data_IF_277698797869
#
_entry.id   IF_277698797869
#
_cell.length_a   1.000
_cell.length_b   1.000
_cell.length_c   1.000
_cell.angle_alpha   90.00
_cell.angle_beta   90.00
_cell.angle_gamma   90.00
#
_symmetry.space_group_name_H-M   'P 1'
#
loop_
_entity.id
_entity.type
_entity.pdbx_description
1 polymer ?
#
# COMPACT_ATOMS: atom_id res chain seq x y z
N UNK A 1 33.73 -29.70 -25.87
CA UNK A 1 32.82 -28.93 -26.39
C UNK A 1 31.67 -30.10 -25.89
N UNK A 2 30.67 -29.28 -24.44
CA UNK A 2 30.25 -29.85 -24.69
C UNK A 2 28.50 -29.25 -24.38
N UNK A 3 27.66 -30.48 -24.25
CA UNK A 3 26.58 -29.93 -23.79
C UNK A 3 25.63 -29.34 -23.96
N UNK A 4 24.00 -29.26 -25.06
CA UNK A 4 23.57 -28.42 -25.04
C UNK A 4 21.83 -29.50 -26.05
N UNK A 5 21.45 -29.91 -25.55
CA UNK A 5 19.79 -29.42 -25.75
C UNK A 5 19.49 -30.92 -24.49
N UNK A 6 18.11 -30.81 -23.77
CA UNK A 6 17.91 -31.78 -23.16
C UNK A 6 16.68 -30.73 -21.98
N UNK A 7 15.10 -31.51 -22.82
CA UNK A 7 13.78 -31.39 -21.67
C UNK A 7 13.20 -30.70 -22.43
N UNK A 8 12.10 -30.76 -23.71
CA UNK A 8 11.30 -30.63 -24.30
C UNK A 8 10.48 -31.86 -24.20
N UNK A 9 9.17 -32.59 -24.28
CA UNK A 9 8.61 -33.97 -24.94
C UNK A 9 9.20 -35.48 -23.91
N UNK A 10 8.10 -35.14 -23.05
CA UNK A 10 7.64 -36.94 -22.71
C UNK A 10 7.18 -36.82 -21.66
N UNK A 11 5.65 -36.04 -21.72
CA UNK A 11 4.86 -36.29 -20.73
C UNK A 11 3.10 -36.82 -21.00
N UNK A 12 3.26 -37.67 -21.64
CA UNK A 12 2.49 -38.71 -22.27
C UNK A 12 2.92 -40.30 -22.14
N UNK A 13 2.51 -41.13 -21.25
CA UNK A 13 2.47 -42.95 -21.20
C UNK A 13 3.32 -43.03 -20.12
N UNK A 14 2.16 -42.82 -18.90
CA UNK A 14 2.10 -43.58 -17.72
C UNK A 14 0.60 -43.69 -17.35
N UNK A 15 -0.53 -44.47 -18.08
CA UNK A 15 -1.25 -44.91 -17.33
C UNK A 15 -1.80 -45.67 -17.95
N UNK A 16 -1.60 -46.77 -17.17
CA UNK A 16 -2.19 -48.20 -16.95
C UNK A 16 -1.51 -49.51 -16.41
N UNK A 17 -2.18 -49.37 -15.34
CA UNK A 17 -2.17 -50.71 -14.29
C UNK A 17 -2.48 -49.87 -12.20
N UNK A 18 -3.65 -50.15 -11.87
CA UNK A 18 -3.81 -49.94 -11.03
C UNK A 18 -5.30 -50.65 -10.65
N UNK A 19 -5.16 -51.58 -10.15
CA UNK A 19 -6.20 -52.55 -9.55
C UNK A 19 -7.32 -51.85 -8.65
N UNK A 20 -8.78 -52.53 -9.06
CA UNK A 20 -9.47 -52.17 -8.31
C UNK A 20 -9.57 -52.53 -7.09
N UNK A 21 -9.57 -51.33 -6.49
CA UNK A 21 -9.80 -51.47 -4.75
C UNK A 21 -10.73 -50.92 -4.71
N UNK A 22 -12.48 -51.40 -4.41
CA UNK A 22 -13.69 -50.79 -4.15
C UNK A 22 -13.80 -50.11 -2.78
N UNK A 23 -12.35 -49.04 -2.44
CA UNK A 23 -13.33 -48.12 -1.27
C UNK A 23 -14.50 -48.48 -0.83
N UNK A 24 -15.00 -48.24 0.62
CA UNK A 24 -16.47 -47.44 0.91
C UNK A 24 -16.56 -46.33 0.86
N UNK A 25 -17.19 -45.92 -0.70
CA UNK A 25 -17.68 -44.31 -0.70
C UNK A 25 -18.00 -43.71 0.68
N UNK A 26 -17.22 -42.90 1.47
CA UNK A 26 -17.82 -42.44 2.46
C UNK A 26 -19.11 -41.69 2.11
N UNK A 27 -20.28 -42.19 2.76
CA UNK A 27 -21.70 -41.47 2.62
C UNK A 27 -21.60 -40.27 3.82
N UNK A 28 -20.97 -39.02 2.97
CA UNK A 28 -21.21 -38.02 3.49
C UNK A 28 -22.34 -37.82 4.55
N UNK A 29 -22.65 -37.84 5.70
CA UNK A 29 -24.00 -37.68 6.12
C UNK A 29 -24.93 -35.96 5.60
N UNK A 30 -26.01 -36.32 5.34
CA UNK A 30 -27.06 -35.51 4.74
C UNK A 30 -26.79 -33.97 4.77
N UNK A 31 -26.47 -34.03 6.61
CA UNK A 31 -25.81 -32.57 7.27
C UNK A 31 -25.15 -32.09 7.40
N UNK A 32 -23.58 -33.02 6.77
CA UNK A 32 -22.87 -32.57 6.77
C UNK A 32 -22.15 -31.83 5.30
N UNK A 33 -23.14 -32.29 4.30
CA UNK A 33 -23.34 -31.68 2.62
C UNK A 33 -23.65 -30.67 2.44
N UNK A 34 -24.73 -30.18 3.49
CA UNK A 34 -24.81 -28.57 3.60
C UNK A 34 -24.44 -27.75 3.74
N UNK A 35 -23.20 -26.61 3.36
CA UNK A 35 -22.63 -25.34 3.58
C UNK A 35 -23.48 -24.29 4.21
N UNK A 36 -22.72 -24.20 5.51
CA UNK A 36 -23.43 -23.17 6.30
C UNK A 36 -22.68 -22.04 6.73
N UNK A 37 -22.88 -20.89 6.73
CA UNK A 37 -22.59 -19.35 6.20
C UNK A 37 -21.50 -19.60 7.61
N UNK A 38 -21.70 -20.49 8.46
CA UNK A 38 -20.36 -20.48 9.62
C UNK A 38 -19.38 -21.21 9.14
N UNK A 39 -19.52 -21.71 7.95
CA UNK A 39 -17.84 -22.39 7.85
C UNK A 39 -16.94 -21.29 7.19
N UNK A 40 -17.61 -20.43 6.96
CA UNK A 40 -16.90 -19.20 5.96
C UNK A 40 -16.03 -18.27 7.29
N UNK A 41 -16.16 -18.32 8.46
CA UNK A 41 -16.39 -17.21 9.52
C UNK A 41 -15.50 -18.39 10.66
N UNK A 42 -14.49 -17.24 11.40
CA UNK A 42 -13.11 -17.45 12.51
C UNK A 42 -14.47 -17.78 14.02
N UNK A 43 -14.23 -19.96 14.05
CA UNK A 43 -15.35 -19.90 15.10
C UNK A 43 -15.04 -19.64 16.53
N UNK A 44 -13.53 -19.49 16.30
CA UNK A 44 -13.10 -19.24 17.98
C UNK A 44 -13.47 -18.18 18.78
N UNK A 45 -13.48 -17.03 17.64
CA UNK A 45 -14.39 -15.39 18.18
C UNK A 45 -15.67 -15.86 18.77
N UNK A 46 -16.05 -16.71 18.61
CA UNK A 46 -17.80 -16.44 18.87
C UNK A 46 -18.42 -17.11 19.37
N UNK A 47 -17.72 -18.63 19.90
CA UNK A 47 -17.78 -19.38 21.41
C UNK A 47 -17.65 -18.80 22.50
N UNK A 48 -17.00 -18.05 22.28
CA UNK A 48 -17.00 -16.64 24.19
C UNK A 48 -17.05 -15.83 24.16
N UNK A 49 -17.74 -15.02 22.57
CA UNK A 49 -18.71 -14.01 22.90
C UNK A 49 -19.40 -13.39 23.61
N UNK A 50 -19.37 -12.49 24.60
CA UNK A 50 -20.09 -11.52 24.76
C UNK A 50 -21.81 -11.08 24.27
N UNK A 51 -22.50 -11.40 24.79
CA UNK A 51 -24.19 -10.84 24.69
C UNK A 51 -23.83 -9.74 23.37
N UNK A 52 -23.56 -8.57 24.39
CA UNK A 52 -23.46 -7.26 23.63
C UNK A 52 -22.64 -7.08 22.66
N UNK A 53 -21.49 -8.10 22.13
CA UNK A 53 -20.91 -8.22 20.86
C UNK A 53 -21.52 -9.03 19.74
N UNK A 54 -22.21 -10.52 20.23
CA UNK A 54 -22.72 -10.87 19.67
C UNK A 54 -23.86 -10.26 18.79
N UNK A 55 -24.80 -9.49 19.53
CA UNK A 55 -25.98 -8.56 19.10
C UNK A 55 -25.48 -7.33 18.40
N UNK A 56 -24.59 -6.68 18.64
CA UNK A 56 -23.83 -5.89 17.63
C UNK A 56 -23.48 -6.22 16.30
N UNK A 57 -23.19 -7.21 16.21
CA UNK A 57 -22.28 -8.01 15.33
C UNK A 57 -23.47 -8.67 14.33
N UNK A 58 -24.48 -9.43 14.81
CA UNK A 58 -25.43 -9.73 14.35
C UNK A 58 -26.85 -8.51 13.52
N UNK A 59 -26.77 -7.56 14.28
CA UNK A 59 -27.37 -6.28 14.04
C UNK A 59 -26.74 -5.77 13.04
N UNK A 60 -25.51 -5.70 12.62
CA UNK A 60 -24.87 -4.82 11.65
C UNK A 60 -24.90 -5.79 10.47
N UNK A 61 -25.01 -7.01 10.49
CA UNK A 61 -25.04 -8.29 9.04
C UNK A 61 -26.63 -7.86 8.82
N UNK A 62 -27.65 -8.06 9.76
CA UNK A 62 -29.00 -8.05 9.12
C UNK A 62 -28.66 -6.34 8.67
N UNK A 63 -28.46 -5.48 9.00
CA UNK A 63 -28.54 -3.68 8.70
C UNK A 63 -27.62 -3.67 7.34
N UNK A 64 -26.87 -4.72 7.08
CA UNK A 64 -26.24 -4.90 5.88
C UNK A 64 -27.02 -5.08 4.52
N UNK A 65 -27.55 -6.43 5.14
CA UNK A 65 -28.24 -7.00 3.91
C UNK A 65 -30.20 -6.96 3.91
N UNK A 66 -30.57 -6.40 4.90
CA UNK A 66 -32.36 -6.00 4.89
C UNK A 66 -32.33 -4.88 5.40
N UNK A 67 -31.48 -3.56 5.86
CA UNK A 67 -31.83 -2.57 6.51
C UNK A 67 -32.86 -2.13 6.30
N UNK A 68 -34.15 -2.32 5.01
CA UNK A 68 -35.01 -1.38 4.37
C UNK A 68 -36.48 -2.02 5.94
N UNK A 69 -35.63 -3.69 6.59
CA UNK A 69 -37.08 -4.31 6.99
C UNK A 69 -37.16 -3.51 8.23
N UNK A 70 -35.72 -2.75 8.71
CA UNK A 70 -35.79 -2.50 10.75
C UNK A 70 -35.54 -3.49 11.62
N UNK A 71 -35.81 -4.72 11.47
CA UNK A 71 -35.25 -5.90 11.68
C UNK A 71 -34.43 -5.66 13.01
N UNK A 72 -34.56 -5.76 14.43
CA UNK A 72 -34.11 -5.58 15.83
C UNK A 72 -33.56 -7.12 16.29
N UNK A 73 -32.29 -6.74 16.68
CA UNK A 73 -31.71 -7.94 16.89
C UNK A 73 -31.54 -7.90 18.94
N UNK A 74 -31.84 -8.85 19.60
CA UNK A 74 -31.52 -8.98 20.62
C UNK A 74 -30.89 -10.12 21.43
N UNK A 75 -29.52 -10.33 22.26
CA UNK A 75 -28.76 -11.60 22.51
C UNK A 75 -28.67 -11.36 24.00
N UNK A 76 -29.10 -12.90 24.18
CA UNK A 76 -28.86 -12.89 25.68
C UNK A 76 -28.57 -14.57 26.00
N UNK A 77 -27.42 -14.88 26.76
CA UNK A 77 -26.76 -16.14 26.51
C UNK A 77 -26.66 -17.02 25.57
N UNK A 78 -26.67 -15.95 23.98
CA UNK A 78 -26.39 -16.94 22.99
C UNK A 78 -27.81 -17.17 22.28
N UNK A 79 -29.14 -16.73 23.10
CA UNK A 79 -30.09 -16.64 22.30
C UNK A 79 -30.46 -15.87 21.53
N UNK A 80 -31.07 -15.32 20.30
CA UNK A 80 -31.43 -14.46 19.76
C UNK A 80 -32.42 -14.40 19.41
N UNK A 81 -33.00 -13.30 20.05
CA UNK A 81 -34.60 -12.70 19.69
C UNK A 81 -34.84 -11.94 18.54
N UNK A 82 -35.47 -12.22 17.72
CA UNK A 82 -35.73 -11.24 16.32
C UNK A 82 -36.91 -10.40 16.48
N UNK A 83 -36.92 -9.15 16.18
CA UNK A 83 -38.04 -8.67 16.40
C UNK A 83 -38.64 -7.60 15.11
N UNK A 84 -39.99 -7.29 14.85
CA UNK A 84 -39.98 -6.52 13.34
C UNK A 84 -39.58 -7.62 12.16
N UNK A 85 -39.94 -8.62 12.57
CA UNK A 85 -39.39 -9.02 10.64
C UNK A 85 -40.51 -8.77 9.59
N UNK A 86 -40.27 -8.82 8.34
CA UNK A 86 -41.23 -8.57 7.54
C UNK A 86 -42.30 -9.31 7.54
N UNK A 87 -43.38 -8.89 7.09
CA UNK A 87 -44.75 -9.92 6.78
C UNK A 87 -44.68 -10.86 5.40
N UNK A 88 -43.70 -10.30 4.58
CA UNK A 88 -43.42 -11.70 3.73
C UNK A 88 -42.21 -12.84 4.57
N UNK A 89 -43.39 -13.83 4.36
CA UNK A 89 -42.99 -15.27 4.96
C UNK A 89 -41.89 -15.42 4.53
N UNK A 90 -41.22 -15.72 3.10
CA UNK A 90 -39.90 -16.15 2.55
C UNK A 90 -38.89 -15.30 2.87
N UNK A 91 -39.09 -13.76 3.43
CA UNK A 91 -38.00 -13.02 3.70
C UNK A 91 -37.61 -13.25 5.21
N UNK A 92 -39.00 -13.33 5.87
CA UNK A 92 -38.80 -13.54 7.22
C UNK A 92 -38.16 -15.11 7.31
N UNK A 93 -38.61 -16.17 7.03
CA UNK A 93 -37.69 -17.19 7.03
C UNK A 93 -36.23 -17.15 6.63
N UNK A 94 -36.21 -16.39 5.29
CA UNK A 94 -34.44 -16.28 5.05
C UNK A 94 -33.61 -14.93 6.18
N UNK A 95 -34.25 -14.34 6.53
CA UNK A 95 -33.68 -13.82 7.72
C UNK A 95 -33.22 -14.88 9.41
N UNK A 96 -34.26 -15.48 9.70
CA UNK A 96 -34.27 -16.17 10.71
C UNK A 96 -33.14 -17.38 10.07
N UNK A 97 -33.04 -17.92 9.45
CA UNK A 97 -32.07 -18.98 8.65
C UNK A 97 -30.44 -18.28 8.60
N UNK A 98 -30.87 -17.08 8.39
CA UNK A 98 -29.67 -16.64 7.98
C UNK A 98 -28.47 -15.88 9.52
N UNK A 99 -29.15 -15.35 10.30
CA UNK A 99 -28.86 -15.81 11.88
C UNK A 99 -28.59 -16.97 12.77
N UNK A 100 -29.44 -18.02 12.53
CA UNK A 100 -29.51 -19.21 13.23
C UNK A 100 -28.42 -19.53 12.68
N UNK A 101 -27.55 -19.99 11.03
CA UNK A 101 -26.15 -20.09 10.41
C UNK A 101 -25.16 -19.49 11.23
N UNK A 102 -24.99 -18.75 11.77
CA UNK A 102 -24.11 -17.74 12.48
C UNK A 102 -23.34 -18.49 13.95
N UNK A 103 -21.89 -18.97 13.47
CA UNK A 103 -21.35 -18.92 14.71
C UNK A 103 -21.93 -18.46 16.27
N UNK A 104 -21.77 -19.49 17.04
CA UNK A 104 -22.28 -18.80 18.63
C UNK A 104 -23.75 -18.33 18.86
N UNK A 105 -24.40 -19.09 17.53
CA UNK A 105 -25.76 -18.83 17.72
C UNK A 105 -26.61 -19.64 18.58
N UNK A 106 -27.01 -19.92 19.69
CA UNK A 106 -26.96 -21.32 20.32
C UNK A 106 -29.09 -21.51 19.67
N UNK A 107 -29.95 -20.20 19.42
CA UNK A 107 -31.09 -20.49 19.07
C UNK A 107 -31.13 -19.24 18.81
N UNK A 108 -32.60 -18.99 17.81
CA UNK A 108 -33.14 -18.34 17.18
C UNK A 108 -34.66 -18.19 17.96
N UNK A 109 -35.58 -16.93 18.08
CA UNK A 109 -37.27 -16.75 18.76
C UNK A 109 -37.09 -15.53 17.86
N UNK A 110 -38.65 -15.68 17.53
CA UNK A 110 -39.21 -14.40 16.87
C UNK A 110 -40.39 -14.08 17.75
N UNK A 111 -40.03 -12.44 17.94
CA UNK A 111 -41.26 -11.85 19.17
C UNK A 111 -41.61 -10.54 18.43
N UNK A 112 -42.53 -10.13 18.35
CA UNK A 112 -43.81 -8.77 18.01
C UNK A 112 -43.72 -7.86 18.65
N UNK A 113 -43.26 -7.85 20.19
CA UNK A 113 -43.55 -6.98 20.93
C UNK A 113 -42.32 -7.22 22.37
N UNK A 114 -41.35 -6.21 22.17
CA UNK A 114 -40.27 -6.34 23.19
C UNK A 114 -40.63 -6.00 24.71
N UNK A 115 -40.19 -6.47 25.08
CA UNK A 115 -40.39 -6.36 27.12
C UNK A 115 -39.90 -4.74 26.98
N UNK A 116 -40.52 -4.30 28.57
CA UNK A 116 -39.71 -3.28 28.78
C UNK A 116 -38.55 -3.01 29.18
N UNK A 117 -37.91 -3.78 29.50
CA UNK A 117 -36.54 -4.53 30.10
C UNK A 117 -35.65 -4.56 28.90
N UNK A 118 -35.92 -4.73 28.17
CA UNK A 118 -35.04 -4.67 26.72
C UNK A 118 -34.92 -3.67 25.60
N UNK A 119 -36.20 -2.80 25.82
CA UNK A 119 -36.34 -1.20 25.56
C UNK A 119 -35.44 -0.56 26.16
N UNK A 120 -35.44 -0.53 27.73
CA UNK A 120 -34.20 0.26 28.68
C UNK A 120 -33.02 -0.82 28.79
N UNK A 121 -32.82 -1.60 28.45
CA UNK A 121 -31.16 -2.19 28.34
C UNK A 121 -30.84 -1.46 26.59
N UNK A 122 -31.64 -0.88 25.80
CA UNK A 122 -31.34 -1.06 24.88
C UNK A 122 -30.85 1.27 24.55
N UNK A 123 -31.53 1.75 25.53
CA UNK A 123 -31.33 2.75 25.96
C UNK A 123 -29.71 2.90 26.68
N UNK A 124 -29.40 2.05 26.77
CA UNK A 124 -28.06 1.96 27.81
C UNK A 124 -27.26 2.05 26.58
N UNK A 125 -27.10 1.42 25.49
CA UNK A 125 -26.34 1.72 23.90
C UNK A 125 -26.57 3.06 23.58
N UNK A 126 -25.90 3.97 24.14
CA UNK A 126 -24.91 5.40 23.91
C UNK A 126 -25.11 5.05 23.00
N UNK A 127 -24.80 5.58 21.84
CA UNK A 127 -24.09 5.57 20.43
C UNK A 127 -22.62 6.02 20.83
N UNK A 128 -21.68 5.55 20.95
CA UNK A 128 -20.27 5.81 21.31
C UNK A 128 -19.80 7.12 20.46
N UNK A 129 -19.77 7.94 21.08
CA UNK A 129 -19.30 9.43 20.25
C UNK A 129 -18.54 8.76 19.05
N UNK A 130 -19.20 9.17 17.95
CA UNK A 130 -18.39 9.43 16.49
C UNK A 130 -17.82 9.49 16.33
N UNK A 131 -16.27 9.41 16.77
CA UNK A 131 -14.98 10.36 16.06
C UNK A 131 -15.10 10.67 14.70
N UNK A 132 -15.77 11.61 14.36
CA UNK A 132 -15.46 12.27 12.82
C UNK A 132 -14.01 11.62 11.86
N UNK A 133 -13.03 11.11 12.28
CA UNK A 133 -11.87 10.11 12.07
C UNK A 133 -11.08 9.58 13.19
N UNK A 134 -9.97 8.73 12.50
CA UNK A 134 -8.82 8.16 13.09
C UNK A 134 -7.55 8.68 13.27
N UNK A 135 -7.39 7.99 14.33
CA UNK A 135 -5.68 8.49 15.10
C UNK A 135 -4.98 7.58 14.46
N UNK A 136 -4.06 7.31 13.18
CA UNK A 136 -2.80 6.83 13.19
C UNK A 136 -3.48 5.48 12.58
N UNK A 137 -3.94 6.08 11.13
CA UNK A 137 -4.34 4.57 10.18
C UNK A 137 -3.10 4.21 9.80
N UNK A 138 -3.52 2.80 9.69
CA UNK A 138 -2.09 1.56 9.84
C UNK A 138 -2.43 1.24 8.57
N UNK A 139 -3.77 0.60 8.32
CA UNK A 139 -4.35 -0.43 6.68
C UNK A 139 -4.09 0.41 5.66
N UNK A 140 -4.90 1.40 5.40
CA UNK A 140 -4.57 2.10 3.77
C UNK A 140 -4.02 3.35 3.94
N UNK A 141 -3.67 3.97 2.77
CA UNK A 141 -3.31 5.51 2.56
C UNK A 141 -4.17 6.08 1.86
N UNK A 142 -4.74 7.56 1.92
CA UNK A 142 -5.39 8.25 0.90
C UNK A 142 -4.61 8.67 -0.65
N UNK A 143 -3.39 8.99 -0.99
CA UNK A 143 -2.38 9.24 -1.87
C UNK A 143 -1.60 7.79 -2.30
N UNK A 144 -1.78 6.86 -2.59
CA UNK A 144 -0.29 5.88 -2.56
C UNK A 144 0.95 6.78 -3.74
N UNK A 145 2.31 6.19 -2.98
CA UNK A 145 3.32 6.44 -3.21
C UNK A 145 3.57 6.70 -4.98
N UNK A 146 4.32 7.37 -5.01
CA UNK A 146 4.89 7.24 -6.79
C UNK A 146 5.87 6.39 -7.03
N UNK A 147 5.59 5.79 -7.36
CA UNK A 147 6.19 4.33 -7.78
C UNK A 147 7.69 4.52 -8.04
N UNK A 148 7.92 5.08 -9.16
CA UNK A 148 8.84 5.68 -10.04
C UNK A 148 9.27 6.51 -10.13
N UNK A 149 9.15 7.47 -8.84
CA UNK A 149 9.79 8.90 -8.49
C UNK A 149 10.83 7.84 -7.67
N UNK A 150 12.51 8.99 -8.11
CA UNK A 150 13.23 8.22 -7.17
C UNK A 150 13.44 8.77 -6.17
N UNK A 151 12.10 9.85 -5.47
CA UNK A 151 12.66 10.31 -3.94
C UNK A 151 11.25 10.14 -3.65
N UNK A 152 10.39 9.30 -3.68
CA UNK A 152 9.77 8.83 -3.18
C UNK A 152 10.13 7.95 -1.92
N UNK A 153 9.57 8.72 -0.53
CA UNK A 153 9.64 7.75 0.56
C UNK A 153 9.53 6.07 0.86
N UNK A 154 10.45 5.70 0.37
CA UNK A 154 10.22 3.76 0.58
C UNK A 154 11.38 3.67 0.84
N UNK A 155 11.00 1.86 1.60
CA UNK A 155 12.10 1.24 2.20
C UNK A 155 12.29 0.45 0.82
N UNK A 156 13.89 0.85 0.34
CA UNK A 156 14.47 0.46 -0.91
C UNK A 156 15.98 -0.51 -0.72
N UNK A 157 16.45 -1.17 -1.89
CA UNK A 157 17.82 -1.27 -2.00
C UNK A 157 17.67 -2.08 -3.58
N UNK A 158 18.96 -0.93 -4.14
CA UNK A 158 18.93 -0.89 -5.56
C UNK A 158 20.95 -1.09 -6.24
N UNK A 159 20.79 -2.12 -7.01
CA UNK A 159 22.41 -2.12 -7.49
C UNK A 159 22.24 -1.17 -8.81
N UNK A 160 23.01 -0.38 -8.73
CA UNK A 160 23.11 0.67 -9.69
C UNK A 160 24.54 0.93 -10.24
N UNK A 161 24.16 1.00 -11.65
CA UNK A 161 24.74 1.00 -12.62
C UNK A 161 24.95 1.82 -14.16
N UNK A 162 26.14 2.06 -14.68
CA UNK A 162 26.18 2.73 -15.57
C UNK A 162 26.31 4.24 -14.76
N UNK A 163 25.88 4.79 -14.19
CA UNK A 163 25.98 6.59 -13.25
C UNK A 163 26.86 7.17 -13.61
N UNK A 164 27.21 7.96 -13.94
CA UNK A 164 28.56 8.82 -14.97
C UNK A 164 28.93 9.93 -13.60
N UNK A 165 28.10 9.99 -12.46
CA UNK A 165 28.79 11.02 -11.47
C UNK A 165 28.77 10.73 -10.34
N UNK A 166 27.80 9.34 -9.65
CA UNK A 166 28.47 8.91 -8.57
C UNK A 166 29.13 7.79 -8.57
N UNK A 167 29.08 7.03 -9.89
CA UNK A 167 29.84 5.98 -10.02
C UNK A 167 29.73 4.74 -11.10
N UNK A 168 30.33 4.02 -11.73
CA UNK A 168 29.76 2.89 -12.70
C UNK A 168 29.06 2.22 -12.16
N UNK A 169 29.29 1.72 -10.33
CA UNK A 169 28.54 0.53 -9.88
C UNK A 169 28.44 1.24 -8.59
N UNK A 170 27.04 1.10 -7.85
CA UNK A 170 27.12 1.74 -6.78
C UNK A 170 25.65 1.13 -6.23
N UNK A 171 25.16 1.31 -4.66
CA UNK A 171 24.31 0.81 -4.39
C UNK A 171 23.57 2.01 -3.54
N UNK A 172 22.28 2.03 -4.13
CA UNK A 172 21.47 3.22 -3.60
C UNK A 172 20.07 2.46 -2.58
N UNK A 173 20.61 3.13 -1.11
CA UNK A 173 19.42 2.83 -0.25
C UNK A 173 18.50 3.34 0.19
N UNK A 174 17.24 3.19 0.45
CA UNK A 174 16.12 4.15 0.68
C UNK A 174 15.78 3.47 2.05
N UNK A 175 15.56 4.51 3.06
CA UNK A 175 14.46 4.37 4.20
C UNK A 175 13.84 5.34 4.12
N UNK A 176 12.32 5.02 4.32
CA UNK A 176 11.50 6.37 4.46
C UNK A 176 10.35 5.63 4.22
N UNK A 177 9.17 6.52 5.17
CA UNK A 177 7.66 6.00 5.14
C UNK A 177 6.92 7.50 5.49
N UNK A 178 5.21 7.23 4.75
CA UNK A 178 4.81 8.31 4.95
C UNK A 178 3.88 7.74 6.58
N UNK A 179 3.86 8.46 7.71
CA UNK A 179 3.17 8.18 9.04
C UNK A 179 1.98 9.08 9.30
N UNK A 180 0.74 8.77 8.95
CA UNK A 180 -0.72 9.46 9.10
C UNK A 180 -0.74 9.28 10.63
N UNK A 181 -1.05 11.21 11.13
CA UNK A 181 -0.82 11.08 12.54
C UNK A 181 -2.72 11.21 12.61
N UNK A 182 -3.91 11.57 12.07
CA UNK A 182 -5.22 11.71 11.89
C UNK A 182 -6.15 11.56 10.49
N UNK A 183 -6.75 11.13 10.54
CA UNK A 183 -7.33 11.18 9.22
C UNK A 183 -9.19 11.45 9.58
N UNK A 184 -9.81 12.64 8.61
CA UNK A 184 -10.77 12.98 8.62
C UNK A 184 -11.96 12.04 7.83
N UNK A 185 -13.02 11.65 8.43
CA UNK A 185 -13.71 11.11 7.26
C UNK A 185 -14.96 11.73 7.15
N UNK A 186 -15.35 11.69 5.91
CA UNK A 186 -16.48 12.81 5.08
C UNK A 186 -16.43 13.82 5.45
N UNK A 187 -15.51 14.69 4.83
CA UNK A 187 -15.50 16.32 4.67
C UNK A 187 -15.61 16.85 3.57
N UNK A 188 -15.84 18.12 3.23
CA UNK A 188 -15.84 19.23 2.45
C UNK A 188 -17.31 18.44 1.92
N UNK A 189 -17.24 19.46 0.33
CA UNK A 189 -18.99 19.09 -0.42
C UNK A 189 -18.87 17.71 -0.84
N UNK A 190 -17.25 17.22 -1.17
CA UNK A 190 -17.30 15.93 -2.22
C UNK A 190 -17.23 14.77 -1.08
N UNK A 191 -17.46 14.61 -0.06
CA UNK A 191 -17.98 13.35 1.01
C UNK A 191 -16.63 12.53 1.09
N UNK A 192 -15.36 13.34 1.36
CA UNK A 192 -13.90 12.74 0.81
C UNK A 192 -13.15 12.29 2.09
N UNK A 193 -12.38 11.37 2.04
CA UNK A 193 -11.33 11.40 3.39
C UNK A 193 -9.96 12.14 3.43
N UNK A 194 -9.78 12.95 4.36
CA UNK A 194 -8.93 13.85 4.15
C UNK A 194 -8.06 14.00 5.97
N UNK A 195 -6.80 12.95 5.54
CA UNK A 195 -5.42 12.97 6.32
C UNK A 195 -4.00 14.15 6.09
N UNK A 196 -3.77 14.26 7.53
CA UNK A 196 -2.30 15.14 7.83
C UNK A 196 -1.66 13.52 8.33
N UNK A 197 -0.71 14.34 7.71
CA UNK A 197 0.61 13.18 8.74
C UNK A 197 1.86 13.58 8.20
N UNK A 198 2.80 12.98 8.73
CA UNK A 198 4.58 13.12 8.49
C UNK A 198 4.73 12.10 7.35
N UNK A 199 5.88 12.62 6.66
CA UNK A 199 6.79 11.89 5.35
C UNK A 199 8.48 12.36 6.08
N UNK A 200 8.54 10.93 6.11
CA UNK A 200 10.35 11.01 6.21
C UNK A 200 10.44 10.46 5.35
N UNK A 201 12.27 10.59 4.70
CA UNK A 201 12.87 9.68 3.92
C UNK A 201 14.28 10.03 4.14
N UNK A 202 14.92 8.85 3.73
CA UNK A 202 16.80 9.63 4.03
C UNK A 202 17.08 8.21 2.59
N UNK A 203 17.80 8.66 1.38
CA UNK A 203 18.47 8.02 0.40
C UNK A 203 19.94 8.22 0.60
N UNK A 204 20.93 7.23 0.70
CA UNK A 204 22.17 7.11 0.72
C UNK A 204 22.58 6.39 -0.26
N UNK A 205 23.37 6.90 -1.07
CA UNK A 205 24.11 5.63 -2.22
C UNK A 205 25.61 6.17 -2.04
N UNK A 206 26.00 4.78 -1.50
CA UNK A 206 27.62 4.32 -2.09
C UNK A 206 28.50 3.59 -2.96
N UNK A 207 29.42 4.23 -3.69
CA UNK A 207 30.09 3.91 -4.70
C UNK A 207 31.24 2.68 -4.31
N UNK A 208 31.18 2.12 -5.53
CA UNK A 208 32.45 0.97 -5.72
C UNK A 208 32.88 1.21 -6.54
N UNK A 209 32.92 2.33 -7.83
CA UNK A 209 34.40 2.60 -8.72
C UNK A 209 35.03 3.44 -8.15
N UNK A 210 36.22 2.76 -8.74
CA UNK A 210 37.52 3.85 -8.67
C UNK A 210 37.28 4.41 -6.54
N UNK A 211 37.35 3.84 -5.96
CA UNK A 211 37.35 4.24 -4.53
C UNK A 211 38.87 3.99 -4.42
N UNK A 212 39.60 5.16 -3.88
CA UNK A 212 40.82 5.00 -3.76
C UNK A 212 41.76 4.31 -2.48
N UNK A 213 42.93 4.11 -1.88
CA UNK A 213 43.66 3.14 -0.98
C UNK A 213 43.25 1.78 -0.98
N UNK A 214 42.46 0.92 -2.33
CA UNK A 214 42.15 -0.34 -2.42
C UNK A 214 42.45 -1.29 -1.40
N UNK A 215 41.61 -1.90 -0.49
CA UNK A 215 41.48 -3.54 0.25
C UNK A 215 40.07 -3.74 -0.81
N UNK A 216 39.88 -5.10 -1.16
CA UNK A 216 38.41 -5.78 -1.84
C UNK A 216 37.47 -5.12 -0.89
N UNK A 217 36.74 -5.14 -1.14
CA UNK A 217 35.04 -4.73 -0.89
C UNK A 217 34.73 -3.32 -0.34
N UNK A 218 35.53 -2.58 -0.37
CA UNK A 218 35.55 -1.23 -0.01
C UNK A 218 34.25 -0.53 -0.77
N UNK A 219 33.62 0.52 -0.05
CA UNK A 219 32.53 1.25 -1.10
C UNK A 219 33.05 2.74 -0.04
N UNK A 220 32.65 4.01 -0.90
CA UNK A 220 32.33 5.22 -0.14
C UNK A 220 30.96 5.97 -0.31
N UNK A 221 30.47 6.16 1.24
CA UNK A 221 29.32 6.89 1.25
C UNK A 221 29.29 7.82 -0.05
N UNK A 222 28.58 8.08 -0.92
CA UNK A 222 28.96 9.71 -1.57
C UNK A 222 28.02 10.20 -1.52
N UNK A 223 26.65 10.52 -1.25
CA UNK A 223 25.77 11.37 -0.58
C UNK A 223 24.63 10.30 -0.20
N UNK A 224 24.65 11.59 1.37
CA UNK A 224 22.91 11.08 1.82
C UNK A 224 22.03 12.06 1.66
N UNK A 225 20.92 12.27 1.57
CA UNK A 225 19.93 13.18 1.53
C UNK A 225 18.81 12.68 2.29
N UNK A 226 17.96 14.00 3.35
CA UNK A 226 17.18 13.54 4.23
C UNK A 226 16.12 14.28 3.78
N UNK A 227 14.66 13.94 4.00
CA UNK A 227 13.61 14.34 3.70
C UNK A 227 12.77 14.28 5.16
N UNK A 228 12.02 15.62 5.50
CA UNK A 228 11.04 15.50 6.01
C UNK A 228 9.90 16.75 5.53
N UNK A 229 8.44 16.43 5.41
CA UNK A 229 7.94 17.08 5.75
C UNK A 229 6.43 16.90 5.82
N UNK A 230 5.48 17.17 5.55
CA UNK A 230 3.77 17.12 6.49
C UNK A 230 3.10 17.62 4.89
N UNK A 231 2.20 15.94 4.91
CA UNK A 231 1.42 15.54 3.56
C UNK A 231 0.40 15.85 4.43
N UNK A 232 -0.39 16.89 3.76
CA UNK A 232 -1.98 17.04 3.59
C UNK A 232 -2.72 15.70 2.84
N UNK A 233 -3.09 15.03 2.61
CA UNK A 233 -3.66 14.06 1.30
C UNK A 233 -5.15 14.02 1.66
N UNK A 234 -5.83 13.72 0.61
CA UNK A 234 -7.30 14.23 0.12
C UNK A 234 -7.84 13.13 -0.62
N UNK A 235 -8.78 11.92 -0.65
CA UNK A 235 -9.42 11.48 -1.40
C UNK A 235 -10.70 11.49 -1.80
N UNK A 236 -11.12 11.24 -2.82
CA UNK A 236 -12.52 10.80 -2.95
C UNK A 236 -13.17 10.42 -4.72
N UNK A 237 -13.80 9.38 -4.46
CA UNK A 237 -13.81 8.12 -5.50
C UNK A 237 -12.93 8.04 -6.46
N UNK A 238 -12.51 8.21 -7.14
CA UNK A 238 -10.93 7.85 -8.46
C UNK A 238 -10.12 9.25 -8.03
N UNK A 239 -10.21 10.18 -7.00
CA UNK A 239 -9.26 11.34 -7.41
C UNK A 239 -8.60 11.13 -5.90
N UNK A 240 -7.16 11.46 -5.70
CA UNK A 240 -6.79 11.53 -4.98
C UNK A 240 -5.08 12.92 -4.63
N UNK A 241 -5.02 13.54 -4.08
CA UNK A 241 -4.43 14.76 -3.76
C UNK A 241 -3.43 14.54 -3.10
N UNK A 242 -2.44 15.24 -2.74
CA UNK A 242 -1.46 15.18 -1.83
C UNK A 242 -0.41 16.65 -2.20
N UNK A 243 -1.15 17.26 -0.90
CA UNK A 243 -0.57 18.64 -1.23
C UNK A 243 1.04 18.79 0.12
N UNK A 244 1.83 18.50 -0.08
CA UNK A 244 2.98 18.37 0.81
C UNK A 244 3.83 19.98 0.93
N UNK A 245 4.14 20.69 2.09
CA UNK A 245 5.56 21.31 2.41
C UNK A 245 6.41 20.52 2.78
N UNK A 246 7.90 20.55 2.70
CA UNK A 246 8.93 19.77 3.02
C UNK A 246 9.99 20.05 2.86
N UNK A 247 11.04 19.82 3.88
CA UNK A 247 12.65 20.29 3.89
C UNK A 247 13.52 19.40 2.97
N UNK A 248 14.74 19.32 2.14
CA UNK A 248 15.47 18.25 2.26
C UNK A 248 16.99 18.77 1.91
N UNK A 249 17.81 18.09 3.02
CA UNK A 249 18.76 18.55 2.87
C UNK A 249 19.79 17.44 2.56
N UNK A 250 20.92 17.72 1.75
CA UNK A 250 21.61 16.48 1.20
C UNK A 250 23.63 16.41 1.69
N UNK A 251 23.77 15.51 2.13
CA UNK A 251 25.22 15.89 2.90
C UNK A 251 26.10 14.76 2.34
N UNK A 252 27.05 15.44 1.38
CA UNK A 252 28.15 14.83 1.32
C UNK A 252 28.81 13.71 2.04
N UNK A 253 29.33 12.58 1.36
CA UNK A 253 29.96 11.39 2.25
C UNK A 253 31.50 12.49 2.80
N UNK A 254 32.10 11.58 4.19
CA UNK A 254 33.28 12.12 4.54
C UNK A 254 34.18 11.30 3.69
N UNK A 255 34.22 9.98 3.66
CA UNK A 255 35.37 9.63 2.70
C UNK A 255 35.63 10.44 1.45
N UNK A 256 34.44 10.78 0.45
CA UNK A 256 34.13 11.65 -0.57
C UNK A 256 35.31 13.08 -0.86
N UNK A 257 35.03 13.75 0.22
CA UNK A 257 36.10 14.89 1.02
C UNK A 257 36.96 14.28 1.58
N UNK A 258 37.55 13.29 1.91
CA UNK A 258 38.96 12.92 2.20
C UNK A 258 39.85 12.53 0.68
N UNK A 259 39.52 11.75 0.37
CA UNK A 259 39.63 11.03 -1.18
C UNK A 259 39.78 12.43 -2.42
N UNK A 260 38.56 13.16 -2.57
CA UNK A 260 38.90 14.29 -3.12
C UNK A 260 39.23 15.52 -3.24
N UNK A 261 39.98 15.98 -3.03
CA UNK A 261 40.64 17.10 -2.42
C UNK A 261 39.59 18.18 -3.06
N UNK A 262 39.96 18.12 -4.65
CA UNK A 262 38.89 19.57 -5.46
C UNK A 262 37.49 19.76 -4.97
N UNK A 263 36.74 18.56 -4.56
CA UNK A 263 35.62 18.21 -3.75
C UNK A 263 35.38 19.22 -2.82
N UNK A 264 36.26 19.30 -1.58
CA UNK A 264 36.65 19.71 -0.62
C UNK A 264 36.50 21.07 -0.95
N UNK A 265 37.68 21.84 -1.53
CA UNK A 265 37.25 22.86 -2.03
C UNK A 265 35.70 24.01 -2.65
N UNK A 266 35.25 22.73 -3.33
CA UNK A 266 33.99 23.66 -3.89
C UNK A 266 32.92 22.62 -3.08
N UNK A 267 32.57 22.36 -2.05
CA UNK A 267 31.31 21.95 -1.17
C UNK A 267 30.33 23.19 -1.20
N UNK A 268 29.12 22.34 -1.76
CA UNK A 268 27.97 23.23 -1.52
C UNK A 268 27.17 22.74 -0.61
N UNK A 269 26.38 23.04 -0.08
CA UNK A 269 24.86 22.64 1.34
C UNK A 269 23.64 22.45 0.20
N UNK A 270 23.28 21.77 -0.54
CA UNK A 270 22.48 21.83 -1.35
C UNK A 270 21.18 21.53 -0.20
N UNK A 271 20.23 22.14 0.19
CA UNK A 271 19.49 22.51 1.48
C UNK A 271 17.98 23.14 0.74
N UNK A 272 17.23 23.19 0.87
CA UNK A 272 15.62 23.64 0.28
C UNK A 272 14.59 23.14 1.04
N UNK A 273 13.36 24.14 0.86
CA UNK A 273 12.71 23.94 1.47
C UNK A 273 11.22 24.18 0.07
N UNK A 274 10.03 23.02 -0.22
CA UNK A 274 9.43 23.18 -0.90
C UNK A 274 7.64 23.16 -0.68
N UNK A 275 7.27 23.58 -1.73
CA UNK A 275 5.89 22.80 -1.30
C UNK A 275 5.44 22.10 -2.84
N UNK A 276 4.87 21.32 -2.55
CA UNK A 276 4.40 20.57 -4.08
C UNK A 276 2.76 20.23 -4.04
N UNK A 277 1.80 20.47 -4.92
CA UNK A 277 0.58 19.73 -5.22
C UNK A 277 0.61 18.58 -6.22
N UNK A 278 0.36 17.43 -5.80
CA UNK A 278 0.28 16.47 -6.99
C UNK A 278 -1.52 15.85 -6.92
N UNK A 279 -1.99 15.89 -7.71
CA UNK A 279 -3.21 15.14 -8.15
C UNK A 279 -3.01 13.77 -8.79
N UNK A 280 -3.50 12.76 -8.58
CA UNK A 280 -3.75 11.77 -8.92
C UNK A 280 -5.27 10.95 -9.27
N UNK A 281 -4.81 10.69 -10.27
CA UNK A 281 -6.61 9.83 -10.86
C UNK A 281 -6.73 8.61 -11.30
N UNK A 282 -7.45 7.46 -10.97
CA UNK A 282 -7.49 6.05 -11.29
C UNK A 282 -8.70 5.88 -11.71
N UNK A 283 -7.83 6.06 -13.58
CA UNK A 283 -8.89 5.64 -14.57
C UNK A 283 -9.33 3.83 -14.43
N UNK A 284 -8.97 3.29 -14.03
CA UNK A 284 -9.26 1.89 -14.21
C UNK A 284 -8.65 1.18 -12.74
N UNK A 285 -8.88 -0.24 -12.23
CA UNK A 285 -8.03 -0.74 -11.30
C UNK A 285 -6.45 -1.00 -11.75
N UNK A 286 -6.20 -0.61 -12.89
CA UNK A 286 -4.71 -0.96 -13.05
C UNK A 286 -3.95 0.10 -13.44
N UNK A 287 -4.99 1.16 -14.23
CA UNK A 287 -3.87 2.22 -14.72
C UNK A 287 -4.23 3.77 -13.62
N UNK A 288 -3.54 4.06 -13.53
CA UNK A 288 -3.17 5.02 -12.62
C UNK A 288 -2.27 6.33 -13.06
N UNK A 289 -2.74 7.80 -13.20
CA UNK A 289 -1.96 9.00 -13.82
C UNK A 289 -2.09 9.71 -12.65
N UNK A 290 -1.18 10.66 -12.89
CA UNK A 290 -0.98 11.84 -11.50
C UNK A 290 0.07 12.97 -12.65
N UNK A 291 0.40 13.86 -11.86
CA UNK A 291 0.93 15.25 -12.26
C UNK A 291 0.73 16.54 -11.04
N UNK A 292 1.56 17.40 -11.35
CA UNK A 292 1.10 18.91 -10.63
C UNK A 292 2.04 19.47 -10.13
N UNK A 293 2.14 20.59 -9.92
CA UNK A 293 3.78 21.51 -9.56
C UNK A 293 4.41 21.60 -8.35
N UNK A 294 5.43 22.19 -8.33
CA UNK A 294 6.31 22.56 -6.99
C UNK A 294 7.10 23.54 -7.01
N UNK A 295 6.91 24.34 -6.00
CA UNK A 295 7.44 25.77 -5.82
C UNK A 295 8.86 25.17 -4.70
N UNK A 296 9.78 25.54 -4.91
CA UNK A 296 10.98 25.79 -4.25
C UNK A 296 10.93 27.43 -3.44
N UNK A 297 10.41 27.74 -2.39
CA UNK A 297 10.09 29.06 -1.60
C UNK A 297 11.29 29.52 -1.00
N UNK A 298 12.45 28.31 -0.32
CA UNK A 298 13.72 28.90 0.50
C UNK A 298 14.85 27.43 -0.09
N UNK A 299 15.97 28.12 -0.49
CA UNK A 299 17.13 27.26 -0.47
C UNK A 299 18.71 27.82 -0.24
N UNK A 300 19.67 26.68 0.07
CA UNK A 300 20.44 27.82 1.10
C UNK A 300 21.77 28.65 -0.19
N UNK A 301 22.29 29.72 0.48
CA UNK A 301 23.23 30.89 -0.21
C UNK A 301 24.02 29.85 -1.25
N UNK A 302 24.69 28.78 -0.71
CA UNK A 302 25.56 28.18 -1.46
C UNK A 302 24.89 27.72 -2.59
N UNK A 303 23.97 26.98 -2.50
CA UNK A 303 23.21 26.27 -3.62
C UNK A 303 21.94 26.92 -3.78
N UNK A 304 21.36 27.82 -4.18
CA UNK A 304 20.39 28.46 -4.59
C UNK A 304 19.66 28.05 -5.91
N UNK A 305 18.22 27.69 -5.97
CA UNK A 305 17.71 27.12 -6.62
C UNK A 305 16.73 27.61 -7.14
N UNK A 306 16.22 27.52 -8.61
CA UNK A 306 15.04 28.13 -8.84
C UNK A 306 14.29 27.33 -8.72
N UNK A 307 12.61 28.54 -8.48
CA UNK A 307 11.99 28.16 -7.39
C UNK A 307 10.43 26.94 -8.38
N UNK A 308 10.91 26.67 -9.30
CA UNK A 308 9.58 25.95 -10.24
C UNK A 308 9.93 24.46 -10.58
N UNK A 309 9.26 23.48 -10.64
CA UNK A 309 9.16 22.51 -11.03
C UNK A 309 7.59 21.91 -11.11
N UNK A 310 7.12 20.89 -12.00
CA UNK A 310 6.45 20.22 -12.65
C UNK A 310 6.93 18.72 -12.51
N UNK A 311 6.04 17.34 -11.51
CA UNK A 311 6.12 16.38 -12.12
C UNK A 311 5.08 15.67 -12.30
N UNK A 312 5.18 14.38 -12.96
CA UNK A 312 4.07 13.71 -13.84
C UNK A 312 4.34 12.27 -13.88
N UNK A 313 3.33 11.69 -14.35
CA UNK A 313 3.60 10.15 -14.63
C UNK A 313 2.58 9.06 -14.49
N UNK A 314 2.93 8.04 -14.91
CA UNK A 314 1.87 7.34 -15.01
C UNK A 314 2.11 5.78 -14.69
N UNK A 315 1.53 4.74 -13.92
CA UNK A 315 1.41 3.55 -13.22
C UNK A 315 0.59 2.67 -13.92
N UNK A 316 0.95 1.72 -14.46
CA UNK A 316 0.25 0.35 -14.81
C UNK A 316 0.46 -0.83 -14.62
N UNK A 317 -0.55 -1.66 -13.77
CA UNK A 317 -0.32 -2.97 -12.87
C UNK A 317 -1.79 -3.77 -14.25
N UNK A 318 -1.30 -4.95 -14.42
CA UNK A 318 -1.84 -5.77 -15.51
C UNK A 318 -1.88 -7.16 -15.14
N UNK A 319 -2.53 -8.17 -15.18
CA UNK A 319 -2.30 -9.62 -15.32
C UNK A 319 -2.22 -10.04 -13.58
N UNK A 320 -2.93 -9.09 -12.76
CA UNK A 320 -2.75 -9.88 -11.55
C UNK A 320 -3.17 -11.18 -11.52
N UNK A 321 -2.51 -11.99 -10.41
CA UNK A 321 -2.95 -13.48 -10.17
C UNK A 321 -3.27 -13.34 -8.52
N UNK A 322 -3.90 -14.44 -8.07
CA UNK A 322 -4.49 -15.09 -6.98
C UNK A 322 -3.51 -16.43 -6.81
N UNK A 323 -2.16 -16.27 -5.93
CA UNK A 323 -1.51 -17.34 -5.42
C UNK A 323 -2.11 -18.14 -4.46
N UNK A 324 -2.99 -19.09 -4.62
CA UNK A 324 -3.88 -19.48 -3.04
C UNK A 324 -3.36 -20.32 -2.41
N UNK A 325 -1.91 -21.09 -2.83
CA UNK A 325 -1.42 -21.84 -1.85
C UNK A 325 -0.42 -21.12 -1.18
N UNK A 326 -0.21 -19.77 -1.10
CA UNK A 326 1.24 -18.78 -0.12
C UNK A 326 -0.14 -17.96 0.12
N UNK A 327 -1.17 -17.65 -0.04
CA UNK A 327 -2.14 -16.31 0.50
C UNK A 327 -1.71 -15.24 -0.31
N UNK A 328 -1.03 -15.09 -1.28
CA UNK A 328 -0.29 -14.26 -1.92
C UNK A 328 -1.52 -13.55 -3.20
N UNK A 329 -1.00 -12.10 -3.61
CA UNK A 329 -1.67 -11.66 -4.33
C UNK A 329 -0.14 -11.05 -5.97
N UNK A 330 0.46 -11.54 -6.77
CA UNK A 330 0.68 -10.88 -7.39
C UNK A 330 0.44 -10.28 -8.94
N UNK A 331 1.26 -9.41 -9.30
CA UNK A 331 0.92 -8.66 -10.06
C UNK A 331 2.47 -7.39 -10.97
N UNK A 332 2.44 -8.02 -12.17
CA UNK A 332 3.48 -7.26 -12.99
C UNK A 332 2.83 -6.00 -13.23
N UNK A 333 3.72 -5.03 -13.12
CA UNK A 333 4.30 -3.27 -12.88
C UNK A 333 4.66 -2.91 -14.21
N UNK A 334 4.18 -1.76 -14.38
CA UNK A 334 5.40 -0.65 -15.00
C UNK A 334 4.67 0.52 -15.07
N UNK A 335 5.51 1.88 -14.30
CA UNK A 335 5.68 2.85 -13.89
C UNK A 335 6.34 3.55 -14.48
N UNK A 336 6.66 4.81 -14.84
CA UNK A 336 6.98 6.15 -15.33
C UNK A 336 6.69 7.21 -14.58
N UNK A 337 7.94 7.83 -14.50
CA UNK A 337 7.84 9.33 -13.41
C UNK A 337 8.95 10.26 -14.23
N UNK A 338 8.14 11.47 -14.33
CA UNK A 338 8.79 12.75 -15.70
C UNK A 338 8.62 14.07 -14.91
N UNK A 339 9.76 14.26 -14.58
CA UNK A 339 10.37 15.61 -13.77
C UNK A 339 10.69 17.04 -14.78
N UNK A 340 10.02 17.98 -15.01
CA UNK A 340 10.82 19.17 -15.37
C UNK A 340 11.35 20.49 -14.82
N UNK A 341 12.25 20.37 -13.95
CA UNK A 341 12.89 21.26 -13.40
C UNK A 341 13.15 22.86 -13.94
N UNK A 342 12.74 24.17 -13.68
CA UNK A 342 13.14 25.32 -14.14
C UNK A 342 14.74 25.67 -13.41
N UNK A 343 15.13 24.94 -12.60
CA UNK A 343 16.36 25.19 -12.52
C UNK A 343 17.48 24.49 -13.88
N UNK A 344 16.71 23.44 -14.16
CA UNK A 344 17.45 22.59 -15.10
C UNK A 344 16.86 23.04 -17.20
N UNK A 345 16.42 24.46 -16.90
CA UNK A 345 15.54 25.10 -18.06
C UNK A 345 14.66 24.07 -18.51
N UNK A 346 13.76 23.57 -17.88
CA UNK A 346 12.52 22.77 -18.53
C UNK A 346 13.06 21.27 -19.01
N UNK A 347 14.29 20.72 -19.07
CA UNK A 347 14.68 19.90 -19.49
C UNK A 347 13.80 18.43 -19.00
N UNK A 348 13.61 17.30 -19.58
CA UNK A 348 13.11 16.35 -19.35
C UNK A 348 13.92 15.74 -18.48
N UNK A 349 13.79 15.24 -17.47
CA UNK A 349 14.17 13.96 -16.71
C UNK A 349 13.17 12.94 -16.66
N UNK A 350 13.66 11.38 -16.61
CA UNK A 350 12.71 10.29 -16.98
C UNK A 350 13.18 9.18 -15.94
N UNK A 351 12.35 8.80 -15.06
CA UNK A 351 12.48 7.52 -14.43
C UNK A 351 11.41 6.74 -14.74
N UNK A 352 11.91 5.22 -14.95
CA UNK A 352 11.12 3.63 -15.51
C UNK A 352 11.35 3.18 -14.70
N UNK A 353 10.10 2.53 -14.33
CA UNK A 353 10.34 1.16 -13.83
C UNK A 353 9.36 0.05 -14.15
N UNK A 354 10.11 -0.78 -14.12
CA UNK A 354 8.91 -2.50 -14.55
C UNK A 354 9.75 -3.24 -13.78
N UNK A 355 8.44 -4.23 -13.43
CA UNK A 355 8.56 -5.09 -12.70
C UNK A 355 7.66 -6.23 -11.92
N UNK A 356 7.92 -6.36 -10.74
CA UNK A 356 6.71 -7.77 -10.44
C UNK A 356 6.24 -7.31 -8.66
N UNK A 357 5.09 -6.98 -8.62
CA UNK A 357 4.91 -6.75 -6.74
C UNK A 357 3.89 -7.91 -6.11
N UNK A 358 4.45 -8.52 -4.96
CA UNK A 358 4.11 -9.17 -4.29
C UNK A 358 2.88 -8.31 -2.89
N UNK A 359 1.67 -8.96 -2.37
CA UNK A 359 1.07 -8.42 -1.60
C UNK A 359 0.30 -9.36 -0.90
N UNK A 360 -0.43 -9.02 0.11
CA UNK A 360 -1.63 -10.15 0.62
C UNK A 360 -2.34 -10.48 -0.67
N UNK A 361 -3.23 -11.50 -0.40
CA UNK A 361 -4.75 -11.88 -1.09
C UNK A 361 -5.79 -10.83 -1.42
N UNK A 362 -5.57 -9.73 -0.28
CA UNK A 362 -6.79 -8.62 -0.45
C UNK A 362 -6.59 -7.65 -1.73
N UNK A 363 -4.53 -7.82 -2.08
CA UNK A 363 -4.22 -6.69 -2.71
C UNK A 363 -4.05 -5.40 -2.51
N UNK A 364 -4.43 -4.62 -1.02
CA UNK A 364 -3.95 -3.92 -0.67
C UNK A 364 -3.26 -3.90 0.83
N UNK A 365 -2.56 -2.52 0.45
CA UNK A 365 -1.83 -2.87 1.83
C UNK A 365 -0.21 -2.20 0.89
N UNK A 366 0.73 -2.49 2.03
CA UNK A 366 1.93 -2.11 1.57
C UNK A 366 2.25 -3.87 0.86
N UNK A 367 3.36 -3.50 -0.33
CA UNK A 367 3.83 -4.63 -1.42
C UNK A 367 5.41 -4.71 -0.74
N UNK A 368 5.53 -5.85 -1.70
CA UNK A 368 7.10 -6.38 -1.73
C UNK A 368 7.21 -5.83 -3.57
N UNK A 369 8.37 -5.09 -3.90
CA UNK A 369 8.32 -5.08 -5.44
C UNK A 369 10.14 -5.71 -5.99
N UNK A 370 10.17 -6.48 -7.07
CA UNK A 370 11.32 -6.42 -7.80
C UNK A 370 11.34 -6.08 -8.78
N UNK A 371 12.19 -4.99 -9.52
CA UNK A 371 12.12 -4.44 -10.70
C UNK A 371 13.24 -3.91 -11.11
N UNK A 372 13.30 -3.61 -12.83
CA UNK A 372 14.63 -2.90 -13.28
C UNK A 372 14.17 -1.62 -12.82
N UNK A 373 15.25 -0.80 -12.93
CA UNK A 373 14.82 0.61 -12.96
C UNK A 373 15.55 1.44 -13.82
N UNK A 374 15.62 2.40 -14.71
CA UNK A 374 16.45 2.98 -15.93
C UNK A 374 15.87 4.87 -15.02
N UNK A 375 16.67 5.64 -15.21
CA UNK A 375 16.93 7.21 -15.59
C UNK A 375 17.55 7.21 -15.85
N UNK A 376 16.92 8.45 -16.66
CA UNK A 376 17.85 9.35 -17.76
C UNK A 376 17.32 10.70 -17.30
N UNK A 377 18.37 11.77 -16.89
CA UNK A 377 18.02 13.26 -16.93
C UNK A 377 19.44 13.72 -16.06
N UNK A 378 19.04 14.34 -14.85
CA UNK A 378 19.79 15.02 -14.23
C UNK A 378 20.05 13.93 -12.60
N UNK A 379 21.08 14.25 -11.76
CA UNK A 379 21.26 13.69 -10.82
C UNK A 379 20.70 14.16 -9.63
N UNK A 380 20.03 12.80 -8.62
CA UNK A 380 19.48 13.69 -7.49
C UNK A 380 20.48 13.77 -6.25
N UNK A 381 21.77 13.63 -6.34
CA UNK A 381 22.42 13.48 -5.46
C UNK A 381 22.94 14.95 -5.29
N UNK A 382 22.56 15.25 -4.39
CA UNK A 382 22.47 16.94 -3.34
C UNK A 382 23.61 17.53 -4.29
N UNK A 383 24.78 18.04 -4.00
CA UNK A 383 25.20 19.21 -4.52
C UNK A 383 25.57 19.03 -6.04
N UNK A 384 25.20 17.27 -6.45
CA UNK A 384 25.60 16.73 -7.88
C UNK A 384 24.64 17.02 -8.58
N UNK A 385 23.41 17.67 -8.14
CA UNK A 385 21.50 18.02 -8.87
C UNK A 385 21.56 18.60 -9.95
N UNK A 386 22.89 19.52 -10.19
CA UNK A 386 22.98 19.83 -11.86
C UNK A 386 23.85 19.20 -12.91
N UNK A 387 24.21 17.85 -12.51
CA UNK A 387 24.86 17.21 -13.55
C UNK A 387 24.40 16.45 -14.53
N UNK A 388 24.12 16.18 -15.63
CA UNK A 388 23.33 15.12 -16.10
C UNK A 388 23.91 13.68 -15.80
N UNK A 389 23.19 12.50 -15.52
CA UNK A 389 23.72 11.09 -15.51
C UNK A 389 22.68 10.11 -15.99
N UNK A 390 22.61 9.12 -16.15
CA UNK A 390 21.90 8.11 -16.66
C UNK A 390 22.62 6.58 -16.25
N UNK A 391 21.40 5.99 -15.59
CA UNK A 391 21.55 4.59 -14.79
C UNK A 391 20.69 3.91 -14.81
N UNK A 392 21.03 2.40 -15.31
CA UNK A 392 20.20 1.19 -14.49
C UNK A 392 20.06 0.38 -13.33
N UNK A 393 19.33 0.38 -12.78
CA UNK A 393 19.38 -0.62 -11.32
C UNK A 393 18.13 -2.01 -11.36
N UNK A 394 18.57 -2.20 -10.69
CA UNK A 394 18.14 -3.68 -9.98
C UNK A 394 17.77 -3.79 -8.76
N UNK A 395 16.74 -3.69 -8.59
CA UNK A 395 16.25 -3.51 -7.16
C UNK A 395 14.99 -4.04 -6.38
N UNK A 396 14.98 -3.95 -5.12
CA UNK A 396 13.82 -4.50 -4.24
C UNK A 396 13.33 -3.00 -3.42
N UNK A 397 11.94 -2.62 -3.34
CA UNK A 397 11.32 -2.40 -2.27
C UNK A 397 10.46 -2.79 -1.42
N UNK A 398 9.85 -1.76 -0.56
CA UNK A 398 8.90 -2.48 0.54
C UNK A 398 7.91 -0.99 0.60
N UNK A 399 6.70 -1.11 0.28
CA UNK A 399 6.36 0.00 0.58
C UNK A 399 4.78 -0.46 0.06
N UNK A 400 3.71 0.79 0.07
CA UNK A 400 2.32 0.99 -0.07
C UNK A 400 2.31 0.77 -1.59
#
# INVERSE_FOLDING_TARGET
>A
MNRVVTVIASLCLLSLGAAEVEEPIAKVDPELSVIKRGDSLPVDTFEHATDPYLEGYIQSLIDSTYYEYNVIVVVKDHHVTLYNLPKNDLIAKSIVSYVQDLPGVTSVEVKDEMTKEEIQSRKGYTEAPRVSGVWFPQSTVLFLPLIADPREPVYSVNWRMGDKVVGRKAVAVSLGDDFPIFRWHDVFRWHGDLQIGISAGVWAVFNFSHVPHRRHNTCELFNTDYLVGIPLTYAFDKWSFRARVYHISGHMGDEVLCHRDHLRVKRRNPSFEAFDWISSYQFSSGLRVYAGPGVVFASDDTFKLKPLYVIWGMELRLFGQKLNYHKLFGTPFFAANMENWQQHGWDLDCTFKVGYEFSKLQGVGRKMRLYLQYHQGFSYEGQFFNKRTKYGEIGFSWGF
#
